data_IF_554959232477
#
_entry.id   IF_554959232477
#
_cell.length_a   1.000
_cell.length_b   1.000
_cell.length_c   1.000
_cell.angle_alpha   90.00
_cell.angle_beta   90.00
_cell.angle_gamma   90.00
#
_symmetry.space_group_name_H-M   'P 1'
#
loop_
_entity.id
_entity.type
_entity.pdbx_description
1 polymer ?
#
# COMPACT_ATOMS: atom_id res chain seq x y z
N UNK A 1 -59.86 -13.69 44.79
CA UNK A 1 -59.69 -13.87 43.68
C UNK A 1 -58.30 -12.67 43.53
N UNK A 2 -57.21 -13.13 43.39
CA UNK A 2 -55.75 -12.36 43.39
C UNK A 2 -55.73 -12.41 41.80
N UNK A 3 -55.71 -11.51 40.88
CA UNK A 3 -55.40 -11.22 39.76
C UNK A 3 -53.72 -10.95 39.70
N UNK A 4 -53.04 -12.29 39.16
CA UNK A 4 -51.72 -11.98 39.49
C UNK A 4 -51.48 -11.00 37.64
N UNK A 5 -50.51 -10.32 37.46
CA UNK A 5 -50.60 -9.61 36.34
C UNK A 5 -48.99 -9.89 36.25
N UNK A 6 -48.59 -10.58 35.03
CA UNK A 6 -47.29 -11.20 34.59
C UNK A 6 -47.12 -9.66 33.76
N UNK A 7 -45.94 -9.03 34.29
CA UNK A 7 -45.41 -7.75 33.89
C UNK A 7 -44.20 -8.69 32.89
N UNK A 8 -44.09 -8.96 31.63
CA UNK A 8 -43.27 -9.29 30.34
C UNK A 8 -42.46 -8.35 30.16
N UNK A 9 -40.96 -8.18 30.81
CA UNK A 9 -40.11 -7.36 30.66
C UNK A 9 -39.31 -7.85 29.31
N UNK A 10 -39.65 -7.23 28.11
CA UNK A 10 -39.06 -7.19 27.02
C UNK A 10 -37.59 -6.72 27.00
N UNK A 11 -36.58 -7.44 26.97
CA UNK A 11 -35.60 -7.17 26.88
C UNK A 11 -34.72 -7.12 25.48
N UNK A 12 -34.87 -5.89 24.97
CA UNK A 12 -33.86 -5.53 23.64
C UNK A 12 -33.31 -5.84 23.69
N UNK A 13 -32.36 -6.67 23.12
CA UNK A 13 -30.54 -6.63 23.17
C UNK A 13 -30.30 -6.29 21.31
N UNK A 14 -29.83 -5.08 21.28
CA UNK A 14 -29.70 -4.45 20.59
C UNK A 14 -28.01 -5.08 20.38
N UNK A 15 -27.93 -5.81 19.15
CA UNK A 15 -27.10 -6.59 19.14
C UNK A 15 -25.89 -5.17 17.82
N UNK A 16 -25.80 -4.70 18.68
CA UNK A 16 -25.03 -3.44 17.94
C UNK A 16 -23.62 -4.18 16.87
N UNK A 17 -23.85 -4.32 15.30
CA UNK A 17 -22.99 -4.37 14.65
C UNK A 17 -21.22 -3.44 15.06
N UNK A 18 -20.48 -4.09 15.89
CA UNK A 18 -19.19 -3.58 15.66
C UNK A 18 -18.75 -3.71 14.49
N UNK A 19 -18.87 -2.94 13.54
CA UNK A 19 -18.19 -2.82 12.38
C UNK A 19 -16.56 -2.78 12.24
N UNK A 20 -15.88 -3.16 12.81
CA UNK A 20 -14.62 -3.25 13.04
C UNK A 20 -13.84 -2.61 11.69
N UNK A 21 -13.34 -1.14 11.87
CA UNK A 21 -13.00 -0.07 11.27
C UNK A 21 -11.59 -1.10 10.58
N UNK A 22 -11.53 -1.24 9.82
CA UNK A 22 -9.98 -1.75 9.38
C UNK A 22 -9.13 -0.61 8.62
N UNK A 23 -8.58 -0.69 9.90
CA UNK A 23 -7.69 0.35 9.97
C UNK A 23 -6.44 0.28 8.55
N UNK A 24 -6.57 1.41 7.93
CA UNK A 24 -5.47 2.22 7.02
C UNK A 24 -4.19 2.86 6.98
N UNK A 25 -3.38 2.79 7.30
CA UNK A 25 -2.23 3.46 8.29
C UNK A 25 -1.75 3.97 6.67
N UNK A 26 -1.70 3.73 5.50
CA UNK A 26 -1.00 4.09 4.92
C UNK A 26 -2.03 4.60 3.02
N UNK A 27 -1.51 5.55 3.10
CA UNK A 27 -2.81 6.04 1.39
C UNK A 27 -1.59 6.23 0.77
N UNK A 28 -2.30 5.96 -1.12
CA UNK A 28 -1.21 5.57 -2.27
C UNK A 28 -1.85 6.92 -2.84
N UNK A 29 -1.32 7.47 -3.64
CA UNK A 29 -1.17 8.05 -4.64
C UNK A 29 -0.29 8.01 -5.78
N UNK A 30 -0.75 8.26 -7.51
CA UNK A 30 0.09 8.22 -8.57
C UNK A 30 0.45 9.66 -8.82
N UNK A 31 1.32 9.93 -9.40
CA UNK A 31 1.62 11.25 -10.31
C UNK A 31 2.52 10.75 -11.60
N UNK A 32 2.75 11.30 -12.75
CA UNK A 32 3.37 10.77 -13.77
C UNK A 32 4.43 12.51 -14.41
N UNK A 33 5.05 11.88 -15.18
CA UNK A 33 5.99 12.81 -15.77
C UNK A 33 6.90 12.17 -17.24
N UNK A 34 6.18 12.90 -18.35
CA UNK A 34 6.61 12.93 -19.75
C UNK A 34 8.36 13.30 -19.61
N UNK A 35 9.19 12.65 -19.90
CA UNK A 35 10.69 13.22 -19.86
C UNK A 35 10.99 13.89 -21.15
N UNK A 36 10.44 13.19 -22.39
CA UNK A 36 10.84 13.28 -23.96
C UNK A 36 9.90 12.68 -24.48
N UNK A 37 9.95 12.34 -25.97
CA UNK A 37 9.25 11.94 -27.01
C UNK A 37 8.84 10.18 -26.64
N UNK A 38 10.08 9.97 -25.79
CA UNK A 38 10.12 8.32 -26.05
C UNK A 38 9.94 7.43 -24.36
N UNK A 39 9.97 8.55 -23.51
CA UNK A 39 10.61 8.26 -22.43
C UNK A 39 9.33 9.17 -20.89
N UNK A 40 8.66 8.22 -20.14
CA UNK A 40 7.81 8.64 -18.96
C UNK A 40 8.47 8.22 -17.81
N UNK A 41 8.32 8.71 -16.79
CA UNK A 41 8.06 8.32 -15.56
C UNK A 41 6.55 8.15 -14.58
N UNK A 42 6.31 7.23 -13.75
CA UNK A 42 5.71 6.85 -12.76
C UNK A 42 5.81 6.99 -11.39
N UNK A 43 5.20 8.35 -10.70
CA UNK A 43 5.67 8.18 -9.30
C UNK A 43 4.68 7.73 -8.48
N UNK A 44 4.78 6.56 -7.57
CA UNK A 44 3.88 5.72 -6.58
C UNK A 44 4.63 6.53 -5.56
N UNK A 45 3.30 7.01 -4.82
CA UNK A 45 3.71 7.91 -2.94
C UNK A 45 3.04 7.04 -2.52
N UNK A 46 3.30 6.64 -1.27
CA UNK A 46 3.23 5.91 0.17
C UNK A 46 3.02 7.00 0.79
N UNK A 47 1.78 7.49 1.73
CA UNK A 47 1.43 8.44 2.78
C UNK A 47 1.65 7.96 3.94
N UNK A 48 2.46 7.78 4.91
CA UNK A 48 2.52 6.20 6.10
C UNK A 48 1.93 7.49 7.51
N UNK A 49 0.72 6.92 8.02
CA UNK A 49 0.25 7.54 9.54
C UNK A 49 1.41 7.60 10.28
N UNK A 50 1.85 8.61 11.29
CA UNK A 50 2.98 8.71 12.28
C UNK A 50 2.57 7.25 13.44
N UNK A 51 3.75 6.94 13.34
CA UNK A 51 3.62 5.40 14.01
C UNK A 51 3.96 4.10 13.52
N UNK A 52 3.51 4.20 11.86
CA UNK A 52 3.87 3.12 11.34
C UNK A 52 5.10 3.00 10.08
N UNK A 53 4.75 2.14 9.90
CA UNK A 53 6.20 1.94 9.01
C UNK A 53 5.40 1.12 7.47
N UNK A 54 6.23 1.11 6.31
CA UNK A 54 6.57 -0.28 5.32
C UNK A 54 7.67 -0.25 5.15
N UNK A 55 7.85 -1.43 4.02
CA UNK A 55 9.47 -2.23 3.96
C UNK A 55 9.81 -1.70 2.67
N UNK A 56 10.80 -1.74 2.42
CA UNK A 56 11.81 -1.33 1.17
C UNK A 56 11.41 -2.79 0.17
N UNK A 57 11.57 -2.67 -1.28
CA UNK A 57 11.66 -3.85 -2.02
C UNK A 57 12.83 -5.32 -1.53
N UNK A 58 13.53 -4.29 -0.64
CA UNK A 58 15.07 -5.27 -0.70
C UNK A 58 15.24 -5.63 0.66
N UNK A 59 13.95 -6.54 1.25
CA UNK A 59 13.59 -6.97 2.19
C UNK A 59 14.62 -8.19 2.27
N UNK A 60 15.56 -8.63 3.37
CA UNK A 60 16.30 -9.87 3.12
C UNK A 60 15.18 -11.01 3.76
N UNK A 61 15.59 -11.83 2.72
CA UNK A 61 14.88 -13.18 3.05
C UNK A 61 14.22 -13.59 4.93
N UNK A 62 12.93 -13.80 5.06
CA UNK A 62 12.88 -14.20 6.67
C UNK A 62 12.40 -13.29 7.39
N UNK A 63 12.20 -11.98 6.79
CA UNK A 63 12.05 -10.80 7.17
C UNK A 63 10.29 -10.32 7.02
N UNK A 64 9.66 -9.56 6.89
CA UNK A 64 8.64 -8.98 6.55
C UNK A 64 7.95 -9.34 5.00
N UNK A 65 6.88 -8.49 4.76
CA UNK A 65 6.61 -8.44 3.17
C UNK A 65 7.40 -6.97 2.84
N UNK A 66 7.89 -7.11 1.52
CA UNK A 66 8.59 -6.13 1.16
C UNK A 66 7.46 -5.67 0.46
N UNK A 67 7.84 -4.26 -0.18
CA UNK A 67 6.99 -3.28 -0.83
C UNK A 67 7.09 -3.91 -1.97
N UNK A 68 6.84 -4.93 -3.15
CA UNK A 68 6.34 -5.20 -4.58
C UNK A 68 5.48 -4.37 -5.50
N UNK A 69 6.14 -3.95 -6.62
CA UNK A 69 5.24 -3.13 -8.03
C UNK A 69 4.75 -4.24 -9.23
N UNK A 70 3.38 -4.57 -9.28
CA UNK A 70 3.29 -5.60 -10.85
C UNK A 70 2.90 -4.36 -11.61
N UNK A 71 3.40 -4.05 -13.20
CA UNK A 71 2.92 -3.27 -13.86
C UNK A 71 1.86 -4.57 -14.74
N UNK A 72 0.93 -4.07 -15.62
CA UNK A 72 0.16 -4.81 -16.47
C UNK A 72 0.78 -4.77 -17.80
N UNK A 73 0.89 -5.50 -18.26
CA UNK A 73 1.93 -5.65 -19.87
C UNK A 73 1.09 -4.78 -20.87
N UNK A 74 1.88 -4.14 -21.94
CA UNK A 74 0.97 -3.54 -22.86
C UNK A 74 2.13 -3.09 -23.71
N UNK A 75 1.57 -2.87 -25.19
CA UNK A 75 2.24 -2.43 -26.46
C UNK A 75 2.44 -1.23 -26.25
N UNK A 76 1.98 -0.18 -25.53
CA UNK A 76 2.35 1.24 -25.79
C UNK A 76 3.51 1.47 -24.83
N UNK A 77 3.98 0.73 -24.33
CA UNK A 77 5.46 1.22 -23.47
C UNK A 77 5.68 0.25 -22.75
N UNK A 78 7.22 -0.09 -22.46
CA UNK A 78 8.14 -1.06 -21.61
C UNK A 78 8.27 -0.72 -20.55
N UNK A 79 8.68 -1.45 -19.34
CA UNK A 79 9.22 -1.12 -18.29
C UNK A 79 11.10 -0.56 -18.65
N UNK A 80 11.74 0.13 -17.97
CA UNK A 80 12.92 0.48 -18.00
C UNK A 80 13.77 0.61 -16.76
N UNK A 81 14.14 -0.32 -16.77
CA UNK A 81 14.93 -0.67 -15.11
C UNK A 81 13.84 -1.28 -13.92
N UNK A 82 14.29 -1.96 -13.49
CA UNK A 82 13.71 -2.01 -11.66
C UNK A 82 12.58 -0.46 -11.29
N UNK A 83 11.62 -1.25 -10.63
CA UNK A 83 11.50 0.50 -9.68
C UNK A 83 12.07 0.74 -8.72
N UNK A 84 12.47 2.25 -8.79
CA UNK A 84 13.47 2.86 -7.86
C UNK A 84 13.07 3.08 -6.65
N UNK A 85 13.83 3.02 -5.22
CA UNK A 85 13.10 3.46 -3.89
C UNK A 85 14.65 4.75 -3.65
N UNK A 86 13.91 5.71 -2.84
CA UNK A 86 15.05 6.22 -2.27
C UNK A 86 15.74 5.34 -1.12
N UNK A 87 16.89 5.76 -0.43
CA UNK A 87 17.37 4.66 0.48
C UNK A 87 16.20 4.85 1.83
N UNK A 88 16.27 3.50 2.40
CA UNK A 88 15.88 3.61 3.29
C UNK A 88 16.26 3.84 4.32
N UNK A 89 15.39 3.91 5.63
CA UNK A 89 15.82 3.98 7.38
C UNK A 89 16.48 2.08 7.35
N UNK A 90 16.98 1.92 8.52
CA UNK A 90 17.27 0.22 8.63
C UNK A 90 17.02 0.56 10.10
N UNK A 91 16.16 -0.89 10.73
CA UNK A 91 16.08 -1.20 11.97
C UNK A 91 15.91 -2.52 12.15
N UNK A 92 16.69 -2.79 13.56
CA UNK A 92 16.23 -4.31 14.04
C UNK A 92 15.16 -5.12 14.73
N UNK A 93 14.54 -5.63 13.77
CA UNK A 93 13.06 -5.91 13.98
C UNK A 93 13.48 -7.60 15.31
N UNK A 94 13.02 -7.22 16.38
CA UNK A 94 13.11 -8.07 17.13
C UNK A 94 12.20 -9.86 16.88
N UNK A 95 11.13 -9.71 16.35
CA UNK A 95 10.15 -10.82 15.75
C UNK A 95 11.06 -11.56 14.84
N UNK A 96 11.50 -10.62 13.40
CA UNK A 96 12.64 -11.67 12.46
C UNK A 96 14.22 -11.73 12.56
N UNK A 97 14.68 -10.96 13.74
CA UNK A 97 15.92 -11.18 14.38
C UNK A 97 16.81 -10.91 13.83
N UNK A 98 16.30 -9.63 12.72
CA UNK A 98 17.51 -9.10 11.71
C UNK A 98 17.22 -7.68 11.49
N UNK A 99 18.30 -7.02 10.89
CA UNK A 99 17.83 -5.92 10.14
C UNK A 99 16.96 -5.55 9.26
N UNK A 100 15.95 -4.81 9.28
CA UNK A 100 15.26 -4.39 8.25
C UNK A 100 15.11 -3.01 7.70
N UNK A 101 14.96 -2.89 6.55
CA UNK A 101 15.21 -1.37 5.74
C UNK A 101 13.66 -1.39 5.61
N UNK A 102 13.15 0.09 6.30
CA UNK A 102 11.77 0.39 6.25
C UNK A 102 11.27 2.33 5.55
N UNK A 103 10.17 2.43 5.80
CA UNK A 103 10.05 3.98 5.32
C UNK A 103 9.06 4.43 6.14
N UNK A 104 8.77 5.32 6.52
CA UNK A 104 7.86 6.41 7.26
C UNK A 104 7.64 7.29 6.77
N UNK A 105 6.36 8.24 7.01
CA UNK A 105 6.03 9.16 6.77
C UNK A 105 5.99 8.94 5.35
N UNK A 106 6.48 9.91 4.54
CA UNK A 106 5.91 9.04 2.95
C UNK A 106 7.15 8.66 2.02
N UNK A 107 7.18 7.90 1.07
CA UNK A 107 7.97 7.45 0.46
C UNK A 107 7.69 7.39 -0.85
N UNK A 108 8.39 7.91 -2.35
CA UNK A 108 8.16 8.03 -3.32
C UNK A 108 8.66 6.84 -4.48
N UNK A 109 8.10 6.17 -4.98
CA UNK A 109 8.50 5.12 -5.64
C UNK A 109 8.84 5.42 -7.30
N UNK A 110 9.74 4.89 -8.25
CA UNK A 110 9.72 6.00 -9.11
C UNK A 110 9.89 4.41 -10.69
N UNK A 111 8.92 4.19 -11.14
CA UNK A 111 9.08 3.36 -12.42
C UNK A 111 9.53 4.61 -13.70
N UNK A 112 10.81 3.95 -14.14
CA UNK A 112 10.76 4.74 -15.75
C UNK A 112 10.06 3.77 -16.92
N UNK A 113 9.41 4.65 -17.67
CA UNK A 113 8.85 3.34 -19.19
C UNK A 113 9.54 4.33 -20.23
N UNK A 114 9.61 3.35 -21.43
CA UNK A 114 9.49 3.40 -22.33
C UNK A 114 8.59 4.03 -23.22
N UNK A 115 8.13 4.67 -24.00
CA UNK A 115 7.01 5.00 -24.87
C UNK A 115 7.11 4.27 -26.17
N UNK A 116 6.51 3.67 -26.43
CA UNK A 116 6.19 3.02 -28.28
C UNK A 116 5.54 3.70 -28.70
N UNK A 117 4.39 4.69 -28.57
CA UNK A 117 3.78 5.64 -29.15
C UNK A 117 4.21 6.84 -29.13
N UNK A 118 3.77 8.18 -29.63
CA UNK A 118 3.50 8.70 -29.67
C UNK A 118 1.51 10.03 -29.03
N UNK A 119 1.09 9.17 -28.78
CA UNK A 119 -0.03 9.24 -28.25
C UNK A 119 -0.10 8.87 -26.75
N UNK A 120 -1.12 9.33 -25.80
CA UNK A 120 -1.40 9.45 -24.38
C UNK A 120 -1.04 8.07 -23.90
N UNK A 121 -0.33 7.83 -22.85
CA UNK A 121 -0.07 5.80 -22.69
C UNK A 121 -0.58 5.93 -21.60
N UNK A 122 -1.42 5.07 -21.17
CA UNK A 122 -1.86 4.34 -19.60
C UNK A 122 -1.40 3.24 -18.94
N UNK A 123 -0.39 3.58 -18.22
CA UNK A 123 0.11 2.60 -17.34
C UNK A 123 -0.64 2.39 -15.97
N UNK A 124 -0.46 1.10 -15.61
CA UNK A 124 -1.88 1.09 -14.48
C UNK A 124 -0.83 -0.53 -14.07
N UNK A 125 -1.03 -0.91 -12.81
CA UNK A 125 -0.60 -1.71 -11.81
C UNK A 125 -0.81 -1.84 -10.62
N UNK A 126 -0.23 -2.63 -9.72
CA UNK A 126 -0.44 -2.80 -8.50
C UNK A 126 0.69 -2.92 -7.78
N UNK A 127 0.43 -2.05 -6.11
CA UNK A 127 1.62 -2.18 -5.12
C UNK A 127 1.13 -3.19 -4.20
N UNK A 128 1.79 -4.03 -3.50
CA UNK A 128 1.32 -4.96 -2.49
C UNK A 128 2.48 -4.22 -1.26
N UNK A 129 1.73 -4.32 -0.34
CA UNK A 129 2.83 -3.82 1.53
C UNK A 129 2.44 -4.72 2.00
N UNK A 130 3.51 -4.62 3.38
CA UNK A 130 2.66 -4.70 4.72
C UNK A 130 3.27 -3.55 5.22
N UNK A 131 2.19 -3.23 6.29
CA UNK A 131 1.97 -1.91 7.55
C UNK A 131 2.39 -2.34 8.50
N UNK A 132 3.44 -1.99 9.26
CA UNK A 132 3.88 -2.86 11.01
C UNK A 132 3.75 -1.02 11.60
N UNK A 133 3.74 -1.39 12.99
CA UNK A 133 3.51 0.23 13.96
C UNK A 133 4.83 -0.85 15.16
N UNK A 134 4.83 -0.37 16.53
CA UNK A 134 5.33 -1.27 17.44
C UNK A 134 5.19 -2.10 17.71
N UNK A 135 3.71 -2.78 17.89
CA UNK A 135 3.19 -3.89 18.38
C UNK A 135 2.60 -4.44 17.55
N UNK A 136 1.95 -4.59 16.33
CA UNK A 136 1.78 -5.49 15.55
C UNK A 136 1.93 -4.80 13.97
N UNK A 137 1.85 -6.10 13.23
CA UNK A 137 1.64 -5.58 11.58
C UNK A 137 0.28 -6.45 11.20
N UNK A 138 -0.25 -5.33 10.17
CA UNK A 138 -1.59 -5.51 9.80
C UNK A 138 -1.02 -6.74 8.57
N UNK A 139 -2.78 -7.48 8.27
CA UNK A 139 -2.23 -8.23 6.98
C UNK A 139 -1.44 -7.48 5.34
N UNK A 140 -1.14 -8.35 5.08
CA UNK A 140 -1.05 -7.16 3.14
C UNK A 140 -1.81 -6.68 2.72
N UNK A 141 -1.83 -5.63 2.34
CA UNK A 141 -3.02 -5.02 1.48
C UNK A 141 -2.04 -4.42 -0.10
N UNK A 142 -3.44 -4.25 -0.53
CA UNK A 142 -3.01 -3.80 -2.38
C UNK A 142 -3.59 -2.93 -2.55
N UNK A 143 -2.94 -1.72 -3.55
CA UNK A 143 -3.48 -1.04 -4.02
C UNK A 143 -2.59 -0.70 -5.58
N UNK A 144 -4.67 -0.74 -6.36
CA UNK A 144 -3.94 -1.18 -7.88
C UNK A 144 -4.52 0.66 -8.39
N UNK A 145 -3.35 1.18 -9.27
CA UNK A 145 -3.85 2.19 -10.13
C UNK A 145 -3.24 2.20 -11.36
N UNK A 146 -3.78 3.80 -11.50
CA UNK A 146 -3.85 3.65 -13.26
C UNK A 146 -3.53 5.41 -13.52
N UNK A 147 -2.61 5.15 -14.36
CA UNK A 147 -2.18 6.56 -14.91
C UNK A 147 -1.99 6.87 -16.20
N UNK A 148 -1.82 7.90 -16.47
CA UNK A 148 -1.90 8.05 -18.32
C UNK A 148 -0.62 9.83 -18.86
N UNK A 149 0.10 8.72 -19.14
CA UNK A 149 1.73 10.12 -19.39
C UNK A 149 0.65 10.64 -20.71
N UNK A 150 1.15 11.63 -20.92
CA UNK A 150 0.50 12.70 -21.84
C UNK A 150 1.70 13.66 -22.53
#
# INVERSE_FOLDING_TARGET
MKKLSLLIVAVWITIGSAVGQIHKPVKWSVAQKKLNAKEGVVFIKATIQSGWNIYSQNVPEGGPIPTSFTFKPSKDYVLYGKTAEPKPKTKYEDVFKMNVPYFTQEVIFQQKVKLNTNKPTTVSGTVEWQACDKTQCLPPDEYNFTVTIK
#
